data_IF_990954678584
#
_entry.id   IF_990954678584
#
_cell.length_a   1.000
_cell.length_b   1.000
_cell.length_c   1.000
_cell.angle_alpha   90.00
_cell.angle_beta   90.00
_cell.angle_gamma   90.00
#
_symmetry.space_group_name_H-M   'P 1'
#
loop_
_entity.id
_entity.type
_entity.pdbx_description
1 polymer ?
#
# COMPACT_ATOMS: atom_id res chain seq x y z
N UNK A 1 -21.59 -9.10 0.11
CA UNK A 1 -21.34 -8.89 -1.43
C UNK A 1 -20.82 -8.17 -1.77
N UNK A 2 -19.37 -8.25 -1.88
CA UNK A 2 -18.56 -6.92 -2.55
C UNK A 2 -19.18 -7.38 -4.03
N UNK A 3 -19.64 -5.64 -4.77
CA UNK A 3 -19.37 -5.54 -6.01
C UNK A 3 -18.32 -5.34 -6.70
N UNK A 4 -18.34 -6.19 -7.49
CA UNK A 4 -17.38 -5.91 -8.97
C UNK A 4 -17.34 -4.52 -9.58
N UNK A 5 -17.00 -3.78 -9.04
CA UNK A 5 -16.99 -2.69 -9.93
C UNK A 5 -15.88 -2.53 -11.02
N UNK A 6 -16.44 -2.37 -12.32
CA UNK A 6 -15.43 -2.89 -13.31
C UNK A 6 -14.52 -1.66 -13.47
N UNK A 7 -13.35 -1.51 -14.10
CA UNK A 7 -12.27 -0.58 -14.38
C UNK A 7 -13.24 0.40 -15.08
N UNK A 8 -13.86 0.64 -15.71
CA UNK A 8 -14.05 1.20 -16.64
C UNK A 8 -15.56 2.20 -15.97
N UNK A 9 -16.10 1.38 -15.17
CA UNK A 9 -16.78 2.40 -14.00
C UNK A 9 -16.42 2.74 -13.15
N UNK A 10 -14.90 2.74 -12.54
CA UNK A 10 -14.12 3.26 -11.68
C UNK A 10 -13.32 4.42 -12.19
N UNK A 11 -13.32 4.77 -13.24
CA UNK A 11 -12.48 6.04 -13.97
C UNK A 11 -12.80 7.42 -13.95
N UNK A 12 -12.46 8.12 -13.18
CA UNK A 12 -12.69 9.42 -12.96
C UNK A 12 -12.61 10.39 -13.72
N UNK A 13 -11.22 9.95 -14.72
CA UNK A 13 -11.12 11.10 -16.03
C UNK A 13 -9.57 10.43 -15.74
N UNK A 14 -8.87 11.69 -16.79
CA UNK A 14 -7.59 12.14 -16.79
C UNK A 14 -6.94 12.97 -16.02
N UNK A 15 -5.67 12.29 -15.18
CA UNK A 15 -5.33 13.26 -14.86
C UNK A 15 -4.39 14.15 -15.32
N UNK A 16 -4.72 15.91 -14.54
CA UNK A 16 -3.81 16.60 -14.86
C UNK A 16 -2.69 16.48 -13.60
N UNK A 17 -1.88 15.89 -13.91
CA UNK A 17 -0.50 15.82 -13.40
C UNK A 17 0.20 17.23 -13.13
N UNK A 18 -0.27 18.38 -13.84
CA UNK A 18 1.04 19.58 -13.65
C UNK A 18 -0.47 20.49 -12.37
N UNK A 19 -0.98 20.04 -12.35
CA UNK A 19 -1.64 20.55 -10.89
C UNK A 19 -2.45 19.89 -10.08
N UNK A 20 -1.56 18.42 -9.70
CA UNK A 20 -1.89 17.58 -9.02
C UNK A 20 -1.02 17.81 -7.30
N UNK A 21 -1.78 17.93 -6.56
CA UNK A 21 -1.35 18.20 -4.96
C UNK A 21 -0.32 17.39 -4.83
N UNK A 22 -0.16 16.88 -5.34
CA UNK A 22 0.66 15.44 -4.65
C UNK A 22 2.22 15.67 -5.52
N UNK A 23 2.20 16.69 -6.31
CA UNK A 23 3.39 15.93 -7.31
C UNK A 23 4.69 16.29 -6.83
N UNK A 24 4.99 16.65 -6.20
CA UNK A 24 6.01 16.86 -4.92
C UNK A 24 6.82 15.56 -4.49
N UNK A 25 5.27 14.47 -4.44
CA UNK A 25 5.93 13.32 -3.62
C UNK A 25 5.65 12.06 -4.70
N UNK A 26 5.16 12.10 -5.87
CA UNK A 26 5.06 11.32 -6.71
C UNK A 26 6.20 10.87 -7.90
N UNK A 27 6.05 10.09 -8.22
CA UNK A 27 6.69 9.89 -9.10
C UNK A 27 7.35 10.34 -10.68
N UNK A 28 6.69 11.64 -10.69
CA UNK A 28 6.65 12.97 -11.94
C UNK A 28 7.24 14.13 -10.94
N UNK A 29 7.49 13.98 -9.65
CA UNK A 29 7.93 15.54 -9.19
C UNK A 29 9.28 16.01 -9.64
N UNK A 30 10.21 15.74 -10.32
CA UNK A 30 10.91 16.13 -11.05
C UNK A 30 11.36 16.06 -12.58
N UNK A 31 10.12 16.25 -13.46
CA UNK A 31 9.78 16.59 -15.04
C UNK A 31 9.36 17.61 -14.76
N UNK A 32 10.00 18.37 -15.76
CA UNK A 32 9.30 19.53 -16.14
C UNK A 32 7.84 19.18 -17.52
N UNK A 33 7.55 21.04 -17.59
CA UNK A 33 6.36 20.88 -18.22
C UNK A 33 6.49 20.44 -19.92
N UNK A 34 7.60 20.54 -20.23
CA UNK A 34 8.24 19.80 -21.51
C UNK A 34 8.68 18.52 -21.77
N UNK A 35 8.34 17.74 -20.63
CA UNK A 35 8.35 15.99 -20.26
C UNK A 35 7.10 15.66 -20.63
N UNK A 36 6.06 16.17 -20.07
CA UNK A 36 4.43 16.11 -20.11
C UNK A 36 3.76 16.26 -21.48
N UNK A 37 4.66 17.05 -22.28
CA UNK A 37 3.98 17.17 -23.48
C UNK A 37 4.54 15.88 -24.79
N UNK A 38 5.32 14.89 -23.67
CA UNK A 38 6.04 13.78 -24.34
C UNK A 38 5.20 12.43 -24.12
N UNK A 39 4.21 12.91 -23.06
CA UNK A 39 2.95 11.88 -22.54
C UNK A 39 2.50 11.77 -23.94
N UNK A 40 2.36 10.55 -24.97
CA UNK A 40 1.16 10.65 -26.03
C UNK A 40 0.11 9.51 -25.30
N UNK A 41 -0.08 9.13 -24.54
CA UNK A 41 -0.64 8.05 -23.48
C UNK A 41 -1.65 8.86 -22.13
N UNK A 42 -2.23 9.05 -22.03
CA UNK A 42 -3.48 9.88 -21.00
C UNK A 42 -2.76 9.02 -19.87
N UNK A 43 -2.86 9.46 -18.50
CA UNK A 43 -2.67 9.04 -16.94
C UNK A 43 -4.13 9.09 -16.67
N UNK A 44 -4.89 7.74 -16.77
CA UNK A 44 -6.01 7.78 -15.93
C UNK A 44 -6.13 7.78 -14.71
N UNK A 45 -7.06 8.62 -13.71
CA UNK A 45 -7.66 8.33 -12.83
C UNK A 45 -8.60 7.36 -12.52
N UNK A 46 -8.42 6.70 -11.06
CA UNK A 46 -9.73 5.63 -10.74
C UNK A 46 -9.78 6.20 -9.36
N UNK A 47 -10.99 5.74 -8.75
CA UNK A 47 -11.57 5.64 -7.52
C UNK A 47 -12.45 4.24 -7.17
N UNK A 48 -11.32 3.59 -6.21
CA UNK A 48 -11.69 1.97 -6.23
C UNK A 48 -12.42 1.18 -4.58
N UNK A 49 -13.88 1.09 -4.46
CA UNK A 49 -13.93 0.64 -3.25
C UNK A 49 -13.61 -0.08 -2.65
N UNK A 50 -13.13 -0.64 -1.45
CA UNK A 50 -13.37 -1.65 -0.60
C UNK A 50 -13.28 -2.51 -0.95
N UNK A 51 -12.60 -3.57 -1.00
CA UNK A 51 -12.46 -4.97 -1.89
C UNK A 51 -11.95 -5.24 -3.30
N UNK A 52 -12.06 -4.35 -3.86
CA UNK A 52 -11.53 -4.07 -5.43
C UNK A 52 -10.33 -4.47 -5.24
N UNK A 53 -10.28 -5.37 -6.41
CA UNK A 53 -9.13 -5.85 -7.01
C UNK A 53 -8.42 -4.58 -8.33
N UNK A 54 -7.26 -4.57 -8.28
CA UNK A 54 -6.66 -3.55 -9.33
C UNK A 54 -5.79 -4.44 -10.34
N UNK A 55 -5.32 -5.66 -9.93
CA UNK A 55 -4.86 -6.54 -10.48
C UNK A 55 -4.38 -7.65 -10.36
N UNK A 56 -4.34 -8.80 -10.93
CA UNK A 56 -3.89 -9.93 -10.21
C UNK A 56 -2.82 -10.23 -10.49
N UNK A 57 -2.13 -11.08 -10.16
CA UNK A 57 -1.04 -12.05 -10.09
C UNK A 57 -0.86 -12.99 -11.44
N UNK A 58 0.10 -12.52 -12.07
CA UNK A 58 0.09 -13.49 -13.68
C UNK A 58 -0.75 -12.14 -14.84
N UNK A 59 -1.45 -11.15 -14.40
CA UNK A 59 -1.82 -10.30 -15.37
C UNK A 59 -0.78 -9.56 -15.73
N UNK A 60 -0.85 -9.44 -17.35
CA UNK A 60 0.01 -8.29 -18.12
C UNK A 60 -0.08 -7.10 -17.63
N UNK A 61 0.94 -6.79 -16.84
CA UNK A 61 1.91 -5.60 -16.49
C UNK A 61 1.70 -4.20 -17.79
N UNK A 62 0.46 -3.55 -18.27
CA UNK A 62 0.96 -2.99 -19.07
C UNK A 62 0.33 -1.30 -18.18
N UNK A 63 0.27 -1.37 -17.07
CA UNK A 63 0.40 0.06 -15.94
C UNK A 63 0.88 -0.13 -15.06
N UNK A 64 1.88 0.89 -14.33
CA UNK A 64 1.94 1.18 -12.96
C UNK A 64 0.77 1.83 -11.91
N UNK A 65 1.15 1.87 -10.84
CA UNK A 65 -0.12 2.28 -10.46
C UNK A 65 0.80 3.74 -9.15
N UNK A 66 0.24 4.55 -9.21
CA UNK A 66 0.73 5.81 -8.00
C UNK A 66 -0.70 6.12 -7.29
N UNK A 67 -0.58 5.45 -6.07
CA UNK A 67 -1.75 5.64 -5.01
C UNK A 67 -1.96 8.09 -4.29
N UNK A 68 -3.33 7.95 -4.43
CA UNK A 68 -3.07 9.18 -4.29
C UNK A 68 -3.60 9.17 -2.74
N UNK A 69 -4.33 8.38 -2.51
CA UNK A 69 -5.35 8.14 -1.12
C UNK A 69 -5.66 6.75 -1.37
N UNK A 70 -6.37 6.89 0.13
CA UNK A 70 -6.27 5.01 0.34
C UNK A 70 -5.34 4.33 1.03
N UNK A 71 -5.35 2.64 0.73
CA UNK A 71 -4.51 1.93 1.03
C UNK A 71 -4.81 0.41 0.19
N UNK A 72 -4.00 -0.15 -0.59
CA UNK A 72 -3.87 -1.20 -1.26
C UNK A 72 -2.88 -2.17 -0.40
N UNK A 73 -3.47 -3.50 -0.17
CA UNK A 73 -2.24 -4.81 0.24
C UNK A 73 -2.16 -5.35 -1.35
N UNK A 74 -1.51 -5.66 -1.04
CA UNK A 74 -0.31 -6.52 -2.15
C UNK A 74 -0.49 -8.49 -1.28
N UNK A 75 -0.58 -9.17 -2.38
CA UNK A 75 -1.43 -10.74 -1.42
C UNK A 75 -0.89 -11.32 -1.98
N UNK A 76 0.08 -12.65 -1.61
CA UNK A 76 0.32 -13.89 -2.03
C UNK A 76 -0.63 -15.02 -1.62
N UNK A 77 -0.58 -16.16 -2.25
CA UNK A 77 -1.31 -17.25 -2.01
C UNK A 77 -0.34 -18.25 -1.79
N UNK A 78 -0.39 -18.60 -0.52
CA UNK A 78 0.54 -20.21 -0.22
C UNK A 78 -0.22 -21.00 -0.50
N UNK A 79 0.82 -22.64 -0.88
CA UNK A 79 0.00 -23.47 -1.48
C UNK A 79 -0.98 -24.04 -0.24
N UNK A 80 -0.90 -24.03 0.47
CA UNK A 80 -2.44 -24.68 1.34
C UNK A 80 -3.40 -23.29 1.54
N UNK A 81 -3.32 -22.58 0.09
CA UNK A 81 -4.43 -21.59 0.15
C UNK A 81 -4.94 -20.14 0.95
N UNK A 82 -3.70 -20.10 1.86
CA UNK A 82 -3.63 -19.18 3.35
C UNK A 82 -3.13 -18.05 2.10
N UNK A 83 -3.64 -16.63 2.74
CA UNK A 83 -3.53 -15.53 1.87
C UNK A 83 -1.93 -15.07 3.18
N UNK A 84 -1.36 -14.26 2.25
CA UNK A 84 0.09 -13.45 2.99
C UNK A 84 0.06 -11.81 2.22
N UNK A 85 -0.65 -11.00 3.57
CA UNK A 85 -0.28 -9.38 2.99
C UNK A 85 1.43 -9.08 2.99
N UNK A 86 1.60 -9.17 2.23
CA UNK A 86 3.43 -9.02 2.03
C UNK A 86 3.97 -7.22 2.21
N UNK A 87 2.53 -6.61 1.54
CA UNK A 87 3.18 -4.97 1.28
C UNK A 87 1.62 -4.19 1.96
N UNK A 88 1.97 -3.13 2.05
CA UNK A 88 0.86 -2.40 2.27
C UNK A 88 1.41 -1.08 1.40
N UNK A 89 0.42 -0.57 0.22
CA UNK A 89 0.96 0.25 -0.69
C UNK A 89 -0.01 1.96 -0.11
N UNK A 90 0.28 2.67 0.01
CA UNK A 90 -0.38 3.63 1.04
C UNK A 90 -0.17 5.37 0.02
N UNK A 91 -0.71 6.13 0.79
CA UNK A 91 -0.47 7.36 -1.00
C UNK A 91 0.54 7.68 -1.05
N UNK A 92 1.28 7.88 -2.28
CA UNK A 92 2.69 8.81 -2.59
C UNK A 92 3.31 7.15 -3.26
N UNK A 93 3.26 6.26 -2.48
CA UNK A 93 3.61 4.89 -2.89
C UNK A 93 3.10 4.08 -4.39
N UNK A 94 3.94 3.68 -5.07
CA UNK A 94 3.75 3.29 -6.34
C UNK A 94 3.54 1.38 -6.19
N UNK A 95 2.52 1.20 -7.28
CA UNK A 95 2.42 -0.19 -7.68
C UNK A 95 2.79 -1.06 -8.27
N UNK A 96 3.21 -2.18 -9.17
CA UNK A 96 3.48 -2.33 -10.43
C UNK A 96 4.77 -2.23 -10.70
N UNK A 97 6.06 -1.28 -10.45
CA UNK A 97 7.41 -1.36 -10.83
C UNK A 97 8.06 -2.69 -11.07
N UNK A 98 7.29 -3.53 -10.64
CA UNK A 98 7.78 -4.98 -11.51
C UNK A 98 7.27 -5.02 -12.90
N UNK A 99 6.33 -4.00 -13.29
CA UNK A 99 6.32 -4.48 -15.17
C UNK A 99 7.57 -3.74 -15.63
N UNK A 100 8.24 -2.61 -14.95
CA UNK A 100 9.29 -2.27 -16.34
C UNK A 100 10.42 -3.08 -16.50
N UNK A 101 10.20 -4.54 -15.54
CA UNK A 101 11.59 -4.95 -15.77
C UNK A 101 10.91 -6.59 -16.13
N UNK A 102 9.77 -7.05 -15.76
CA UNK A 102 9.00 -8.23 -16.38
C UNK A 102 7.63 -8.03 -16.67
N UNK A 103 7.17 -8.70 -17.50
CA UNK A 103 6.30 -8.64 -18.05
C UNK A 103 4.61 -8.54 -17.55
N UNK A 104 4.73 -8.89 -16.13
CA UNK A 104 3.07 -9.63 -15.42
C UNK A 104 3.53 -8.92 -13.59
N UNK A 105 2.47 -8.93 -13.68
CA UNK A 105 2.21 -8.39 -12.31
C UNK A 105 2.56 -10.13 -11.18
N UNK A 106 3.34 -9.45 -9.92
CA UNK A 106 3.99 -10.47 -8.73
C UNK A 106 2.79 -10.86 -8.08
N UNK A 107 1.89 -10.09 -7.65
CA UNK A 107 1.00 -9.92 -6.42
C UNK A 107 -0.19 -9.50 -6.91
N UNK A 108 -1.81 -10.08 -6.09
CA UNK A 108 -2.76 -9.69 -5.81
C UNK A 108 -2.87 -8.16 -5.55
N UNK A 109 -3.56 -7.09 -6.01
CA UNK A 109 -2.99 -5.59 -5.90
C UNK A 109 -5.08 -5.48 -5.32
N UNK A 110 -4.99 -5.48 -4.04
CA UNK A 110 -6.70 -5.45 -3.28
C UNK A 110 -6.84 -4.41 -2.61
N UNK A 111 -8.03 -3.68 -3.13
CA UNK A 111 -8.50 -2.53 -1.94
C UNK A 111 -8.53 -2.37 -0.24
N UNK A 112 -7.67 -1.66 0.23
CA UNK A 112 -8.02 -2.38 1.56
C UNK A 112 -8.59 -0.94 2.16
N UNK A 113 -8.63 0.21 2.07
CA UNK A 113 -9.29 1.12 2.37
C UNK A 113 -9.44 1.90 0.74
N UNK A 114 -10.72 2.42 0.96
CA UNK A 114 -11.46 3.31 -0.78
C UNK A 114 -10.03 4.12 -1.27
N UNK A 115 -9.48 3.75 -2.50
CA UNK A 115 -7.99 3.94 -3.24
C UNK A 115 -8.70 5.01 -4.29
N UNK A 116 -8.19 6.43 -4.25
CA UNK A 116 -7.64 6.79 -5.70
C UNK A 116 -6.09 6.52 -6.46
N UNK A 117 -6.04 6.01 -7.37
CA UNK A 117 -5.06 5.87 -8.07
C UNK A 117 -4.72 6.40 -9.60
N UNK A 118 -3.62 6.75 -10.16
CA UNK A 118 -3.46 7.37 -11.08
C UNK A 118 -2.50 5.96 -11.70
N UNK A 119 -3.10 5.69 -13.04
CA UNK A 119 -2.81 4.61 -13.70
C UNK A 119 -1.28 5.12 -14.49
N UNK A 120 -0.13 4.83 -14.77
CA UNK A 120 0.89 5.04 -15.46
C UNK A 120 0.89 4.05 -16.38
N UNK A 121 0.94 4.62 -17.66
CA UNK A 121 1.29 3.43 -19.12
C UNK A 121 2.99 3.02 -18.52
N UNK A 122 3.72 1.91 -18.70
CA UNK A 122 4.42 1.38 -18.15
C UNK A 122 5.52 1.62 -19.75
N UNK A 123 4.98 1.70 -20.67
CA UNK A 123 5.88 1.83 -21.84
C UNK A 123 6.30 3.83 -21.64
N UNK A 124 5.13 4.50 -21.33
CA UNK A 124 5.60 6.02 -21.46
C UNK A 124 6.96 6.10 -20.55
N UNK A 125 6.77 5.26 -19.02
CA UNK A 125 7.92 5.39 -17.71
C UNK A 125 8.99 4.93 -18.31
N UNK A 126 8.89 3.66 -19.10
CA UNK A 126 10.20 3.15 -19.84
C UNK A 126 10.55 4.21 -20.39
N UNK A 127 10.25 4.89 -21.49
CA UNK A 127 10.76 6.02 -22.25
C UNK A 127 11.60 7.12 -21.74
N UNK A 128 10.62 7.65 -21.13
CA UNK A 128 10.84 8.63 -20.39
C UNK A 128 12.33 8.63 -19.60
N UNK A 129 11.86 7.43 -18.59
CA UNK A 129 13.23 7.03 -17.96
C UNK A 129 14.54 7.31 -18.87
N UNK A 130 14.18 6.69 -20.23
CA UNK A 130 15.51 6.48 -20.67
C UNK A 130 16.14 8.29 -21.46
N UNK A 131 15.02 8.86 -21.35
CA UNK A 131 15.68 10.24 -21.93
C UNK A 131 15.88 11.30 -20.50
N UNK A 132 15.51 11.06 -19.37
CA UNK A 132 15.15 12.21 -18.01
C UNK A 132 15.94 11.06 -16.90
N UNK A 133 17.35 11.09 -16.76
CA UNK A 133 18.10 10.36 -15.56
C UNK A 133 17.60 10.75 -14.25
N UNK A 134 16.78 12.13 -14.33
CA UNK A 134 15.97 12.02 -12.81
C UNK A 134 15.15 11.53 -12.92
N UNK A 135 13.97 11.01 -13.56
CA UNK A 135 13.52 9.70 -13.88
C UNK A 135 13.72 8.83 -12.96
N UNK A 136 14.52 8.58 -14.19
CA UNK A 136 15.26 7.15 -13.65
C UNK A 136 16.21 6.93 -12.57
N UNK A 137 16.91 7.77 -11.61
CA UNK A 137 16.74 7.67 -10.64
C UNK A 137 15.97 7.34 -9.33
N UNK A 138 14.84 8.60 -9.39
CA UNK A 138 13.76 7.89 -8.78
C UNK A 138 13.13 7.06 -8.96
N UNK A 139 12.52 6.18 -9.82
CA UNK A 139 12.50 4.86 -10.21
C UNK A 139 13.33 3.62 -9.16
N UNK A 140 14.50 3.94 -9.57
CA UNK A 140 15.54 2.72 -8.39
C UNK A 140 15.57 3.77 -6.92
N UNK A 141 15.17 5.08 -6.29
CA UNK A 141 15.06 5.26 -5.32
C UNK A 141 13.26 4.82 -4.97
N UNK A 142 12.45 4.51 -5.38
CA UNK A 142 11.58 3.83 -5.28
C UNK A 142 11.61 2.35 -5.13
N UNK A 143 12.46 1.57 -5.96
CA UNK A 143 12.72 0.31 -6.07
C UNK A 143 13.27 0.13 -4.31
N UNK A 144 14.33 0.86 -3.97
CA UNK A 144 15.38 0.63 -3.18
C UNK A 144 14.05 0.83 -2.09
N UNK A 145 13.01 1.78 -1.90
CA UNK A 145 12.23 1.74 -0.60
C UNK A 145 11.45 1.09 -0.56
N UNK A 146 10.48 0.45 -1.93
CA UNK A 146 9.88 -1.48 -1.61
C UNK A 146 10.78 -2.00 -0.88
N UNK A 147 11.75 -2.27 -0.87
CA UNK A 147 12.71 -3.44 -0.92
C UNK A 147 13.26 -3.38 0.78
N UNK A 148 13.21 -1.91 1.14
CA UNK A 148 13.80 -1.47 2.60
C UNK A 148 12.21 -1.84 3.53
N UNK A 149 11.27 -1.66 2.76
CA UNK A 149 9.66 -1.96 3.73
C UNK A 149 9.56 -3.11 3.62
N UNK A 150 9.80 -4.07 2.80
CA UNK A 150 10.08 -5.65 2.96
C UNK A 150 10.91 -6.31 3.55
N UNK A 151 12.53 -5.32 3.52
CA UNK A 151 13.21 -6.16 4.63
C UNK A 151 12.47 -5.78 6.32
N UNK A 152 11.76 -4.87 6.37
CA UNK A 152 11.37 -4.25 7.93
C UNK A 152 10.28 -4.96 8.26
N UNK A 153 9.35 -5.31 6.44
CA UNK A 153 8.41 -6.32 6.84
C UNK A 153 9.12 -7.71 7.72
N UNK A 154 9.67 -8.17 7.04
CA UNK A 154 10.48 -9.47 7.57
C UNK A 154 11.02 -9.52 9.07
N UNK A 155 11.66 -8.55 9.09
CA UNK A 155 12.32 -8.32 10.72
C UNK A 155 11.53 -7.98 11.52
N UNK A 156 10.62 -7.16 11.47
CA UNK A 156 9.67 -6.55 12.71
C UNK A 156 8.09 -6.98 12.75
N UNK A 157 7.56 -7.24 11.16
CA UNK A 157 6.22 -8.09 11.98
C UNK A 157 6.15 -9.62 11.16
N UNK A 158 7.35 -10.30 11.00
CA UNK A 158 7.54 -11.89 11.20
C UNK A 158 8.13 -12.72 12.40
N UNK A 159 8.49 -11.61 13.20
CA UNK A 159 9.83 -12.12 14.47
C UNK A 159 9.27 -12.19 15.43
N UNK A 160 9.26 -12.84 16.27
CA UNK A 160 8.63 -12.53 17.97
C UNK A 160 7.27 -13.17 18.00
N UNK A 161 6.92 -12.65 19.42
CA UNK A 161 5.88 -13.66 20.07
C UNK A 161 4.34 -12.62 18.85
N UNK A 162 2.88 -13.65 18.90
CA UNK A 162 1.79 -12.38 18.35
C UNK A 162 1.57 -11.13 19.06
N UNK A 163 1.94 -10.77 20.50
CA UNK A 163 1.45 -9.60 21.24
C UNK A 163 2.69 -8.76 20.24
N UNK A 164 4.14 -8.95 20.18
CA UNK A 164 5.26 -8.35 19.86
C UNK A 164 4.79 -7.73 18.66
N UNK A 165 4.46 -8.72 17.59
CA UNK A 165 4.09 -8.75 15.85
C UNK A 165 2.83 -7.62 15.65
N UNK A 166 1.56 -7.26 17.07
CA UNK A 166 0.09 -6.54 17.07
C UNK A 166 0.94 -5.61 17.18
N UNK A 167 1.55 -5.43 18.34
CA UNK A 167 1.95 -4.02 18.85
C UNK A 167 3.16 -3.53 17.69
N UNK A 168 4.15 -3.97 17.06
CA UNK A 168 4.73 -3.29 15.80
C UNK A 168 4.07 -2.83 14.69
N UNK A 169 3.21 -3.37 13.91
CA UNK A 169 1.53 -3.71 13.57
C UNK A 169 0.95 -1.81 13.74
N UNK A 170 0.65 -2.11 15.00
CA UNK A 170 -0.05 -1.03 15.13
C UNK A 170 0.58 0.30 15.19
N UNK A 171 1.85 0.06 15.92
CA UNK A 171 2.95 1.40 15.95
C UNK A 171 3.07 1.79 14.67
N UNK A 172 3.61 1.15 13.95
CA UNK A 172 3.62 0.90 12.06
C UNK A 172 2.29 1.90 11.84
N UNK A 173 1.22 1.51 12.11
CA UNK A 173 0.24 2.51 11.41
C UNK A 173 0.07 3.74 11.38
N UNK A 174 0.67 4.34 12.47
CA UNK A 174 1.16 5.91 13.29
C UNK A 174 1.89 6.70 13.15
N UNK A 175 2.78 5.74 12.47
CA UNK A 175 4.27 5.90 12.16
C UNK A 175 4.23 6.90 11.34
N UNK A 176 3.92 7.24 10.24
CA UNK A 176 3.97 8.44 9.53
C UNK A 176 2.56 9.64 9.53
N UNK A 177 1.97 9.55 10.83
CA UNK A 177 0.77 10.22 11.52
C UNK A 177 1.82 11.35 12.39
N UNK A 178 0.97 12.35 12.81
CA UNK A 178 1.58 13.08 13.76
C UNK A 178 0.53 12.51 14.98
N UNK A 179 -0.83 11.61 14.88
CA UNK A 179 -1.90 11.44 15.53
C UNK A 179 -1.86 9.98 16.43
N UNK A 180 -1.66 9.45 17.35
CA UNK A 180 -2.08 8.71 18.39
C UNK A 180 -3.10 7.88 17.49
N UNK A 181 -3.58 7.98 16.82
CA UNK A 181 -4.75 7.18 16.54
C UNK A 181 -4.75 6.68 15.06
N UNK A 182 -5.91 5.33 15.05
CA UNK A 182 -5.74 4.60 14.32
C UNK A 182 -6.61 3.73 14.01
N UNK A 183 -7.46 3.65 12.40
CA UNK A 183 -8.28 2.52 12.13
C UNK A 183 -7.58 1.47 11.94
N UNK A 184 -8.32 0.00 12.59
CA UNK A 184 -7.64 -1.46 12.63
C UNK A 184 -8.37 -1.71 11.50
N UNK A 185 -7.27 -2.97 10.84
CA UNK A 185 -7.55 -3.30 9.56
C UNK A 185 -8.51 -4.57 10.15
N UNK A 186 -9.33 -5.59 9.04
CA UNK A 186 -9.98 -6.61 9.58
C UNK A 186 -8.49 -7.33 10.00
N UNK A 187 -9.31 -8.19 11.35
CA UNK A 187 -8.83 -9.64 12.15
C UNK A 187 -7.90 -10.32 11.01
N UNK A 188 -8.73 -10.64 10.39
CA UNK A 188 -8.37 -12.00 8.76
C UNK A 188 -6.73 -11.24 8.22
N UNK A 189 -6.92 -10.03 7.60
CA UNK A 189 -5.96 -8.95 7.09
C UNK A 189 -4.66 -8.55 8.52
N UNK A 190 -5.19 -8.58 9.65
CA UNK A 190 -3.80 -8.86 10.59
C UNK A 190 -3.34 -9.92 10.59
N UNK A 191 -4.39 -11.13 10.09
CA UNK A 191 -3.56 -12.36 10.48
C UNK A 191 -2.87 -12.63 9.08
N UNK A 192 -3.26 -12.29 8.08
CA UNK A 192 -2.63 -12.38 6.24
C UNK A 192 -0.96 -11.96 6.80
N UNK A 193 -1.26 -10.54 7.61
CA UNK A 193 -0.19 -9.76 7.73
C UNK A 193 1.14 -9.94 8.81
N UNK A 194 0.80 -11.05 10.01
CA UNK A 194 1.07 -11.05 11.00
C UNK A 194 1.70 -12.26 10.79
N UNK A 195 1.73 -13.37 9.36
CA UNK A 195 1.66 -14.84 10.15
C UNK A 195 0.75 -15.28 11.56
N UNK A 196 -0.15 -14.93 11.66
CA UNK A 196 -1.03 -15.44 12.72
C UNK A 196 -2.39 -16.10 12.46
N UNK A 197 -3.45 -16.87 12.87
CA UNK A 197 -4.67 -17.03 12.92
C UNK A 197 -5.29 -15.99 13.07
N UNK A 198 -6.66 -15.55 12.57
CA UNK A 198 -7.67 -14.59 12.48
C UNK A 198 -8.10 -14.49 14.34
N UNK A 199 -8.18 -15.40 15.11
CA UNK A 199 -8.30 -15.76 16.43
C UNK A 199 -7.32 -15.62 17.05
N UNK A 200 -6.00 -16.05 17.01
CA UNK A 200 -4.93 -15.07 17.33
C UNK A 200 -4.95 -13.53 17.86
N UNK A 201 -5.33 -12.63 16.03
CA UNK A 201 -5.22 -11.38 16.25
C UNK A 201 -6.01 -10.78 17.19
N UNK A 202 -7.27 -11.64 17.23
CA UNK A 202 -8.95 -11.03 17.60
C UNK A 202 -8.21 -11.69 19.18
N UNK A 203 -7.80 -12.31 19.68
CA UNK A 203 -7.57 -12.47 20.95
C UNK A 203 -6.35 -11.47 21.80
N UNK A 204 -5.51 -11.08 20.89
CA UNK A 204 -4.53 -9.90 20.66
C UNK A 204 -4.79 -8.57 21.14
N UNK A 205 -6.26 -8.71 20.41
CA UNK A 205 -6.84 -6.84 20.06
C UNK A 205 -7.65 -6.90 21.30
N UNK A 206 -8.60 -7.87 21.63
CA UNK A 206 -9.26 -7.75 22.90
C UNK A 206 -8.19 -7.69 24.48
N UNK A 207 -6.72 -8.38 24.21
CA UNK A 207 -6.14 -8.39 25.45
C UNK A 207 -5.56 -7.11 25.53
N UNK A 208 -5.44 -6.52 24.36
CA UNK A 208 -4.41 -4.74 24.18
C UNK A 208 -5.91 -4.03 24.78
N UNK A 209 -7.10 -3.88 24.35
CA UNK A 209 -8.52 -3.23 24.71
C UNK A 209 -8.67 -3.18 26.32
N UNK A 210 -8.64 -4.58 26.80
CA UNK A 210 -8.21 -4.42 28.24
C UNK A 210 -7.40 -3.83 29.19
N UNK A 211 -6.28 -4.18 28.50
CA UNK A 211 -5.13 -3.32 29.67
C UNK A 211 -4.96 -2.02 28.93
N UNK A 212 -6.03 -1.48 28.21
CA UNK A 212 -5.96 0.47 27.67
C UNK A 212 -5.09 0.69 26.98
N UNK A 213 -4.05 -0.37 26.10
CA UNK A 213 -3.09 0.09 25.27
C UNK A 213 -4.02 0.59 23.85
N UNK A 214 -5.04 0.21 23.57
CA UNK A 214 -6.22 0.46 22.28
C UNK A 214 -7.41 1.00 23.31
N UNK A 215 -7.86 2.54 23.06
CA UNK A 215 -8.92 3.19 23.69
C UNK A 215 -10.12 3.33 22.20
N UNK A 216 -11.02 2.70 22.32
CA UNK A 216 -11.89 3.03 20.97
C UNK A 216 -12.47 4.53 21.44
N UNK A 217 -12.33 5.30 20.23
CA UNK A 217 -12.66 6.71 20.23
C UNK A 217 -14.20 6.89 19.70
N UNK A 218 -14.20 5.89 18.24
CA UNK A 218 -15.68 6.01 17.42
C UNK A 218 -15.59 4.92 16.42
N UNK A 219 -15.94 4.21 15.58
CA UNK A 219 -16.28 3.37 15.02
C UNK A 219 -15.22 2.62 14.47
N UNK A 220 -14.41 1.92 15.26
CA UNK A 220 -13.35 1.36 14.22
C UNK A 220 -12.25 2.04 14.43
N UNK A 221 -12.35 3.70 15.36
CA UNK A 221 -11.20 4.36 15.75
C UNK A 221 -10.66 4.27 16.70
N UNK A 222 -9.26 3.90 17.00
CA UNK A 222 -8.58 3.77 18.23
C UNK A 222 -7.70 4.91 18.99
N UNK A 223 -7.24 5.09 19.62
CA UNK A 223 -6.47 6.02 20.14
C UNK A 223 -5.48 4.81 20.80
N UNK A 224 -3.48 4.92 20.45
CA UNK A 224 -3.25 4.02 20.90
C UNK A 224 -2.09 4.88 22.13
N UNK A 225 -2.12 3.23 22.95
CA UNK A 225 -0.79 3.87 24.36
C UNK A 225 0.60 3.42 23.41
N UNK A 226 1.27 4.54 22.68
CA UNK A 226 2.43 4.79 22.05
C UNK A 226 3.56 3.69 22.79
N UNK A 227 3.65 4.67 24.26
CA UNK A 227 5.01 4.04 25.23
C UNK A 227 4.81 2.78 25.25
N UNK A 228 3.58 2.07 26.19
CA UNK A 228 3.51 0.88 26.37
C UNK A 228 3.44 -0.47 25.42
N UNK A 229 3.27 0.29 24.13
CA UNK A 229 3.15 -0.58 22.95
C UNK A 229 4.34 -0.99 22.47
N UNK A 230 5.17 0.22 22.50
CA UNK A 230 7.12 0.15 22.76
C UNK A 230 7.60 -0.55 23.30
N UNK A 231 7.13 -0.79 24.73
CA UNK A 231 7.50 -1.72 25.54
C UNK A 231 7.74 -3.24 24.81
N UNK A 232 6.38 -3.38 24.39
CA UNK A 232 5.83 -4.66 24.27
C UNK A 232 6.54 -5.07 22.90
N UNK A 233 6.49 -4.11 21.67
CA UNK A 233 7.38 -4.47 20.43
C UNK A 233 9.04 -4.48 20.90
N UNK A 234 9.40 -4.69 22.08
CA UNK A 234 10.95 -4.54 22.05
C UNK A 234 11.30 -5.87 23.45
N UNK A 235 10.20 -6.25 23.87
CA UNK A 235 10.38 -7.39 25.08
C UNK A 235 10.75 -8.84 24.31
#
# INVERSE_FOLDING_TARGET
MVKNVSFKEARDGVADCLKCSLRESVLFANLEEKDFEKLHDPIDQYTLPVGATLYHTGDRGERMYTVRSGILKLVQYLPDGSQRIVRLIRSTDITGLECIVGETYQHDAIVLQETEVCALPVRVVESLSKENPALHKELLNRWQRALKEADAWLTELSTGSAKQRVARLLLRLVKDTQMSECNLFAREDMGAMLGITTETASRTIAEFKRQSLLIETSVNQFLLDIPNLQRIAED
#
